data_IF_945670824174
#
_entry.id   IF_945670824174
#
_cell.length_a   1.000
_cell.length_b   1.000
_cell.length_c   1.000
_cell.angle_alpha   90.00
_cell.angle_beta   90.00
_cell.angle_gamma   90.00
#
_symmetry.space_group_name_H-M   'P 1'
#
loop_
_entity.id
_entity.type
_entity.pdbx_description
1 polymer ?
#
# COMPACT_ATOMS: atom_id res chain seq x y z
N UNK A 1 40.74 10.49 33.43
CA UNK A 1 39.83 9.26 31.72
C UNK A 1 38.74 9.81 31.51
N UNK A 2 39.12 10.36 29.85
CA UNK A 2 37.47 10.85 29.25
C UNK A 2 36.68 9.55 29.42
N UNK A 3 35.62 10.17 29.44
CA UNK A 3 34.23 9.14 29.06
C UNK A 3 34.45 8.57 27.81
N UNK A 4 34.73 7.54 27.11
CA UNK A 4 34.46 7.12 25.75
C UNK A 4 33.16 6.35 25.79
N UNK A 5 32.43 6.71 25.46
CA UNK A 5 31.27 6.13 25.00
C UNK A 5 30.65 7.73 24.31
N UNK A 6 31.34 7.41 23.15
CA UNK A 6 30.71 8.17 22.24
C UNK A 6 28.65 7.73 22.02
N UNK A 7 28.14 9.23 22.46
CA UNK A 7 26.54 8.67 22.62
C UNK A 7 26.13 8.20 21.55
N UNK A 8 25.75 7.25 21.29
CA UNK A 8 25.30 6.12 20.26
C UNK A 8 24.39 7.03 19.75
N UNK A 9 24.03 8.07 18.19
CA UNK A 9 22.91 8.92 17.85
C UNK A 9 22.06 7.92 17.51
N UNK A 10 20.82 7.73 17.66
CA UNK A 10 19.52 6.89 17.40
C UNK A 10 19.71 7.15 15.91
N UNK A 11 19.55 6.42 14.89
CA UNK A 11 19.55 6.12 13.36
C UNK A 11 17.98 6.32 12.65
N UNK A 12 17.30 6.54 14.14
CA UNK A 12 15.48 6.96 13.41
C UNK A 12 16.00 8.25 12.26
N UNK A 13 16.93 9.05 12.32
CA UNK A 13 16.19 10.34 11.27
C UNK A 13 16.83 9.47 9.34
N UNK A 14 17.85 8.94 9.83
CA UNK A 14 18.34 7.78 8.42
C UNK A 14 17.30 6.89 8.13
N UNK A 15 16.16 6.24 9.13
CA UNK A 15 15.58 5.74 8.81
C UNK A 15 14.15 6.00 8.03
N UNK A 16 14.19 7.29 9.18
CA UNK A 16 12.41 8.12 8.18
C UNK A 16 12.92 8.46 6.89
N UNK A 17 14.30 9.02 6.80
CA UNK A 17 14.51 9.32 5.11
C UNK A 17 14.52 8.48 4.31
N UNK A 18 14.95 7.23 4.72
CA UNK A 18 14.78 5.77 3.66
C UNK A 18 13.70 5.55 3.01
N UNK A 19 13.01 5.43 4.30
CA UNK A 19 11.39 5.29 4.33
C UNK A 19 10.60 6.42 3.37
N UNK A 20 11.02 7.42 3.56
CA UNK A 20 10.44 8.77 3.08
C UNK A 20 10.43 8.67 1.05
N UNK A 21 11.77 7.96 1.15
CA UNK A 21 12.60 8.50 -0.14
C UNK A 21 11.79 6.79 -0.87
N UNK A 22 12.09 5.72 -0.04
CA UNK A 22 10.81 4.68 -0.49
C UNK A 22 9.71 4.74 -0.46
N UNK A 23 9.07 5.13 -0.33
CA UNK A 23 7.45 5.70 -0.37
C UNK A 23 7.31 6.90 -1.47
N UNK A 24 7.94 7.62 -1.59
CA UNK A 24 7.86 8.78 -2.66
C UNK A 24 8.35 7.88 -4.17
N UNK A 25 9.34 6.79 -4.21
CA UNK A 25 9.77 6.12 -5.34
C UNK A 25 8.29 5.03 -5.83
N UNK A 26 7.61 4.75 -4.79
CA UNK A 26 6.49 3.67 -5.08
C UNK A 26 5.38 4.60 -5.87
N UNK A 27 5.10 5.68 -4.85
CA UNK A 27 4.01 6.58 -5.44
C UNK A 27 4.38 7.36 -7.15
N UNK A 28 5.79 7.15 -7.27
CA UNK A 28 6.22 7.97 -8.70
C UNK A 28 6.01 6.86 -9.95
N UNK A 29 4.77 7.63 -10.86
CA UNK A 29 3.89 7.17 -12.00
C UNK A 29 3.10 6.15 -11.29
N UNK A 30 2.30 5.79 -10.45
CA UNK A 30 1.56 5.02 -9.90
C UNK A 30 0.44 4.83 -11.20
N UNK A 31 -0.25 6.03 -11.57
CA UNK A 31 -1.24 5.76 -12.48
C UNK A 31 -0.85 5.31 -13.29
N UNK A 32 0.36 4.58 -14.08
CA UNK A 32 1.17 4.17 -15.12
C UNK A 32 0.90 2.85 -15.14
N UNK A 33 0.16 1.98 -16.08
CA UNK A 33 -0.46 2.18 -17.01
C UNK A 33 -1.56 3.01 -16.79
N UNK A 34 -2.62 3.66 -17.34
CA UNK A 34 -3.70 4.58 -16.88
C UNK A 34 -5.03 3.55 -17.15
N UNK A 35 -4.94 2.39 -17.51
CA UNK A 35 -5.88 1.51 -17.75
C UNK A 35 -5.90 0.09 -16.57
N UNK A 36 -7.00 -0.81 -16.55
CA UNK A 36 -6.83 -1.63 -15.32
C UNK A 36 -5.90 -2.61 -15.82
N UNK A 37 -4.88 -3.06 -15.60
CA UNK A 37 -3.96 -4.09 -16.03
C UNK A 37 -3.83 -5.44 -15.39
N UNK A 38 -3.65 -6.45 -15.95
CA UNK A 38 -2.83 -8.10 -15.05
C UNK A 38 -3.92 -7.91 -14.07
N UNK A 39 -3.60 -8.45 -12.83
CA UNK A 39 -4.47 -9.07 -12.07
C UNK A 39 -5.62 -7.86 -11.36
N UNK A 40 -5.74 -6.72 -11.51
CA UNK A 40 -6.28 -5.95 -11.24
C UNK A 40 -7.60 -6.10 -11.74
N UNK A 41 -7.55 -6.37 -12.95
CA UNK A 41 -8.84 -7.18 -13.69
C UNK A 41 -9.98 -7.76 -13.43
N UNK A 42 -9.19 -8.40 -12.42
CA UNK A 42 -9.78 -9.43 -11.14
C UNK A 42 -10.53 -9.19 -9.95
N UNK A 43 -9.56 -8.27 -9.15
CA UNK A 43 -9.38 -7.23 -8.29
C UNK A 43 -10.19 -6.50 -8.43
N UNK A 44 -9.93 -5.50 -9.01
CA UNK A 44 -10.88 -4.37 -9.18
C UNK A 44 -12.35 -3.97 -8.80
N UNK A 45 -12.46 -5.01 -10.66
CA UNK A 45 -14.04 -5.59 -9.76
C UNK A 45 -15.13 -6.07 -9.08
N UNK A 46 -13.88 -7.20 -8.26
CA UNK A 46 -14.17 -7.77 -7.62
C UNK A 46 -14.44 -7.31 -5.93
N UNK A 47 -13.52 -6.33 -6.18
CA UNK A 47 -13.49 -5.14 -4.75
C UNK A 47 -14.98 -4.23 -4.89
N UNK A 48 -15.27 -3.53 -6.16
CA UNK A 48 -16.38 -3.01 -7.00
C UNK A 48 -18.34 -3.97 -6.30
N UNK A 49 -17.95 -4.66 -6.73
CA UNK A 49 -18.97 -5.48 -6.77
C UNK A 49 -19.20 -5.91 -4.94
N UNK A 50 -18.15 -6.05 -3.92
CA UNK A 50 -18.30 -6.27 -2.47
C UNK A 50 -18.57 -5.00 -1.79
N UNK A 51 -18.89 -3.88 -2.33
CA UNK A 51 -19.42 -2.52 -2.30
C UNK A 51 -20.45 -2.37 -2.38
N UNK A 52 -21.61 -2.81 -3.60
CA UNK A 52 -22.44 -3.63 -3.79
C UNK A 52 -23.55 -4.89 -2.94
N UNK A 53 -22.56 -5.63 -2.06
CA UNK A 53 -22.79 -6.24 -1.54
C UNK A 53 -22.89 -7.50 -2.18
N UNK A 54 -21.95 -8.18 -3.07
CA UNK A 54 -22.41 -9.03 -3.85
C UNK A 54 -20.90 -9.98 -4.01
N UNK A 55 -20.79 -11.02 -3.41
CA UNK A 55 -20.03 -11.44 -3.47
C UNK A 55 -19.62 -12.16 -4.59
N UNK A 56 -18.01 -11.77 -4.66
CA UNK A 56 -17.37 -12.02 -5.94
C UNK A 56 -15.89 -12.65 -5.93
N UNK A 57 -15.53 -13.59 -6.50
CA UNK A 57 -14.19 -14.04 -6.83
C UNK A 57 -13.64 -15.33 -5.45
N UNK A 58 -14.46 -16.06 -5.04
CA UNK A 58 -14.70 -16.67 -3.62
C UNK A 58 -13.20 -17.63 -3.72
N UNK A 59 -12.10 -17.74 -4.97
CA UNK A 59 -11.48 -18.89 -4.77
C UNK A 59 -10.44 -18.25 -3.82
N UNK A 60 -10.14 -16.96 -3.56
CA UNK A 60 -9.30 -15.93 -2.73
C UNK A 60 -9.50 -15.61 -1.41
N UNK A 61 -9.13 -15.25 -0.19
CA UNK A 61 -9.77 -15.01 0.84
C UNK A 61 -10.32 -13.46 0.55
N UNK A 62 -11.04 -13.26 1.87
CA UNK A 62 -12.18 -12.16 1.26
C UNK A 62 -11.47 -10.60 1.81
N UNK A 63 -9.85 -10.53 2.90
CA UNK A 63 -9.27 -9.35 2.70
C UNK A 63 -8.66 -8.96 2.40
N UNK A 64 -8.10 -9.71 1.13
CA UNK A 64 -7.73 -7.89 0.44
C UNK A 64 -8.56 -7.64 -0.56
N UNK A 65 -9.52 -8.35 -1.21
CA UNK A 65 -10.92 -7.83 -1.33
C UNK A 65 -11.49 -6.35 -0.52
N UNK A 66 -11.72 -7.19 0.76
CA UNK A 66 -12.49 -5.77 1.91
C UNK A 66 -11.56 -4.79 2.25
N UNK A 67 -9.68 -4.78 1.91
CA UNK A 67 -8.63 -3.18 1.85
C UNK A 67 -9.41 -2.72 0.86
N UNK A 68 -9.43 -3.54 -0.62
CA UNK A 68 -9.12 -2.70 -1.66
C UNK A 68 -11.15 -1.82 -1.97
N UNK A 69 -11.79 -2.72 -1.31
CA UNK A 69 -13.56 -2.20 -1.57
C UNK A 69 -13.24 -0.63 -0.24
N UNK A 70 -12.69 -0.86 1.23
CA UNK A 70 -12.36 0.29 1.77
C UNK A 70 -11.95 1.12 1.12
N UNK A 71 -10.06 0.94 0.26
CA UNK A 71 -9.97 2.46 -0.14
C UNK A 71 -10.64 3.10 -1.40
N UNK A 72 -11.22 2.26 -2.30
CA UNK A 72 -12.16 2.86 -3.09
C UNK A 72 -13.03 3.52 -2.45
N UNK A 73 -14.17 2.91 -1.25
CA UNK A 73 -14.93 3.87 -0.82
C UNK A 73 -14.55 4.86 -0.25
N UNK A 74 -13.24 5.13 0.41
CA UNK A 74 -13.02 6.15 1.11
C UNK A 74 -12.05 7.31 0.27
N UNK A 75 -11.72 6.81 -1.22
CA UNK A 75 -10.46 7.38 -1.70
C UNK A 75 -11.38 7.94 -3.60
N UNK A 76 -12.21 7.37 -3.86
CA UNK A 76 -13.03 7.25 -4.60
C UNK A 76 -13.35 6.12 -5.56
#
# INVERSE_FOLDING_TARGET
MHPRFAQEQDPIGWCAAIAALFLALVWWRLGTPSEIYFDEVHYVPAARKLIEGVRANPEHPLFGKTVLAAAIHWLG
#
